data_IF_136652087379
#
_entry.id   IF_136652087379
#
_cell.length_a   1.000
_cell.length_b   1.000
_cell.length_c   1.000
_cell.angle_alpha   90.00
_cell.angle_beta   90.00
_cell.angle_gamma   90.00
#
_symmetry.space_group_name_H-M   'P 1'
#
loop_
_entity.id
_entity.type
_entity.pdbx_description
1 polymer ?
#
# COMPACT_ATOMS: atom_id res chain seq x y z
N UNK A 1 -29.30 1.78 -38.13
CA UNK A 1 -28.06 2.56 -37.45
C UNK A 1 -27.64 3.31 -36.39
N UNK A 2 -28.73 3.63 -35.19
CA UNK A 2 -28.84 4.23 -34.05
C UNK A 2 -28.46 3.44 -32.96
N UNK A 3 -29.16 2.19 -32.95
CA UNK A 3 -28.41 1.07 -31.85
C UNK A 3 -26.95 0.73 -31.45
N UNK A 4 -26.47 0.99 -33.02
CA UNK A 4 -25.04 0.22 -33.20
C UNK A 4 -23.71 1.25 -32.57
N UNK A 5 -24.18 2.67 -32.88
CA UNK A 5 -23.70 3.65 -32.11
C UNK A 5 -23.69 4.01 -30.41
N UNK A 6 -24.95 3.37 -29.71
CA UNK A 6 -25.09 3.85 -28.68
C UNK A 6 -24.70 2.66 -27.85
N UNK A 7 -24.57 1.24 -28.07
CA UNK A 7 -23.72 0.35 -27.67
C UNK A 7 -22.32 0.56 -26.89
N UNK A 8 -21.61 1.33 -27.56
CA UNK A 8 -20.18 1.54 -27.46
C UNK A 8 -19.77 2.77 -26.18
N UNK A 9 -20.89 3.87 -26.08
CA UNK A 9 -20.68 4.91 -25.32
C UNK A 9 -21.56 3.83 -24.04
N UNK A 10 -23.05 3.38 -23.73
CA UNK A 10 -23.47 2.74 -22.96
C UNK A 10 -22.07 1.65 -22.09
N UNK A 11 -21.26 1.05 -23.02
CA UNK A 11 -20.65 0.29 -22.33
C UNK A 11 -19.68 0.68 -22.07
N UNK A 12 -18.43 2.27 -22.36
CA UNK A 12 -17.77 3.29 -21.79
C UNK A 12 -18.50 3.64 -20.28
N UNK A 13 -19.99 4.09 -20.14
CA UNK A 13 -20.90 4.42 -19.29
C UNK A 13 -20.59 3.35 -17.85
N UNK A 14 -20.96 2.68 -18.30
CA UNK A 14 -21.27 1.34 -17.23
C UNK A 14 -19.58 0.96 -16.49
N UNK A 15 -18.56 1.06 -17.51
CA UNK A 15 -17.03 0.87 -16.81
C UNK A 15 -16.83 2.07 -16.45
N UNK A 16 -17.16 3.08 -16.48
CA UNK A 16 -17.06 4.66 -15.80
C UNK A 16 -17.63 4.16 -14.61
N UNK A 17 -18.81 3.79 -14.52
CA UNK A 17 -19.53 3.66 -12.75
C UNK A 17 -18.70 2.85 -12.37
N UNK A 18 -18.47 1.42 -13.27
CA UNK A 18 -18.27 0.56 -11.77
C UNK A 18 -16.59 0.74 -11.40
N UNK A 19 -15.44 1.55 -12.00
CA UNK A 19 -14.44 2.43 -11.93
C UNK A 19 -14.65 3.10 -10.62
N UNK A 20 -15.82 4.14 -10.49
CA UNK A 20 -16.10 5.08 -9.51
C UNK A 20 -16.70 4.42 -8.41
N UNK A 21 -17.20 3.39 -8.88
CA UNK A 21 -17.99 2.84 -7.15
C UNK A 21 -16.64 2.06 -6.21
N UNK A 22 -16.04 1.65 -7.24
CA UNK A 22 -14.81 0.80 -6.54
C UNK A 22 -13.75 1.78 -6.22
N UNK A 23 -13.58 3.50 -6.38
CA UNK A 23 -12.47 4.07 -6.40
C UNK A 23 -13.33 4.88 -4.71
N UNK A 24 -14.30 4.70 -5.01
CA UNK A 24 -15.40 5.09 -4.05
C UNK A 24 -15.24 4.46 -2.60
N UNK A 25 -15.23 3.17 -2.81
CA UNK A 25 -15.40 2.20 -1.67
C UNK A 25 -13.99 1.70 -1.35
N UNK A 26 -13.22 2.02 -1.95
CA UNK A 26 -11.68 2.09 -1.67
C UNK A 26 -10.95 3.12 -1.46
N UNK A 27 -11.50 4.21 -1.05
CA UNK A 27 -11.10 5.84 -0.61
C UNK A 27 -11.56 5.79 0.55
N UNK A 28 -13.15 5.39 1.02
CA UNK A 28 -13.85 5.20 2.41
C UNK A 28 -13.22 5.08 3.29
N UNK A 29 -11.97 3.89 3.57
CA UNK A 29 -11.26 3.58 4.58
C UNK A 29 -10.23 5.08 5.07
N UNK A 30 -9.83 5.48 4.09
CA UNK A 30 -8.75 6.57 4.29
C UNK A 30 -9.44 8.00 4.72
N UNK A 31 -10.82 7.81 4.08
CA UNK A 31 -11.57 9.46 4.50
C UNK A 31 -11.93 8.88 5.83
N UNK A 32 -12.46 7.90 6.42
CA UNK A 32 -12.84 7.67 7.94
C UNK A 32 -11.62 8.13 8.67
N UNK A 33 -10.53 8.01 8.26
CA UNK A 33 -9.11 7.56 9.25
C UNK A 33 -8.98 8.99 8.91
N UNK A 34 -8.81 9.68 8.03
CA UNK A 34 -8.59 11.29 7.88
C UNK A 34 -9.80 12.49 8.77
N UNK A 35 -11.22 11.90 8.72
CA UNK A 35 -11.75 12.49 9.68
C UNK A 35 -11.78 12.34 11.09
N UNK A 36 -10.97 10.58 11.41
CA UNK A 36 -10.74 10.40 12.73
C UNK A 36 -9.57 10.97 13.25
N UNK A 37 -8.40 11.31 12.77
CA UNK A 37 -7.47 11.84 12.93
C UNK A 37 -7.86 13.51 13.62
N UNK A 38 -8.76 14.26 13.32
CA UNK A 38 -9.30 15.28 13.64
C UNK A 38 -10.28 15.78 14.70
N UNK A 39 -10.97 13.71 15.08
CA UNK A 39 -11.74 14.18 16.25
C UNK A 39 -11.36 14.23 17.63
N UNK A 40 -12.39 14.51 18.36
CA UNK A 40 -11.88 14.56 19.97
C UNK A 40 -11.82 13.30 20.20
N UNK A 41 -10.95 12.74 21.45
CA UNK A 41 -10.99 11.69 21.92
C UNK A 41 -12.12 11.35 22.19
N UNK A 42 -12.85 12.16 23.31
CA UNK A 42 -14.66 11.90 23.67
C UNK A 42 -15.51 11.26 22.45
N UNK A 43 -15.21 12.25 21.34
CA UNK A 43 -16.15 11.78 19.72
C UNK A 43 -15.66 9.89 19.53
N UNK A 44 -14.39 9.70 19.56
CA UNK A 44 -14.32 8.58 18.71
C UNK A 44 -13.96 7.28 19.43
N UNK A 45 -14.52 7.14 20.91
CA UNK A 45 -14.98 6.40 21.72
C UNK A 45 -16.65 6.52 22.06
N UNK A 46 -17.34 7.40 21.73
CA UNK A 46 -18.77 7.43 21.38
C UNK A 46 -19.59 6.73 20.13
N UNK A 47 -19.65 5.54 20.64
CA UNK A 47 -20.16 4.93 19.53
C UNK A 47 -21.70 5.40 18.68
N UNK A 48 -22.20 6.44 19.58
CA UNK A 48 -23.33 7.12 19.32
C UNK A 48 -23.41 8.52 18.23
N UNK A 49 -21.97 8.95 18.60
CA UNK A 49 -21.38 9.97 17.13
C UNK A 49 -21.40 9.10 15.95
N UNK A 50 -21.53 10.08 15.03
CA UNK A 50 -21.45 9.69 13.44
C UNK A 50 -19.98 9.40 12.96
N UNK A 51 -19.41 8.67 12.39
CA UNK A 51 -18.01 7.86 12.20
C UNK A 51 -17.46 8.56 10.58
N UNK A 52 -18.11 9.00 10.00
CA UNK A 52 -18.06 9.85 8.83
C UNK A 52 -18.18 11.49 8.99
N UNK A 53 -18.54 12.30 10.29
CA UNK A 53 -18.95 13.34 10.61
C UNK A 53 -18.20 14.01 11.52
N UNK A 54 -17.82 14.96 11.71
CA UNK A 54 -17.68 16.04 13.05
C UNK A 54 -19.04 16.21 13.68
N UNK A 55 -18.90 15.83 14.71
CA UNK A 55 -20.28 16.22 16.01
C UNK A 55 -19.62 17.36 16.57
N UNK A 56 -18.17 17.38 17.18
CA UNK A 56 -17.30 18.65 18.06
C UNK A 56 -16.16 19.34 17.06
N UNK A 57 -16.07 20.39 17.39
CA UNK A 57 -15.15 21.21 16.45
C UNK A 57 -14.11 20.37 16.10
N UNK A 58 -13.39 20.31 14.89
CA UNK A 58 -12.27 19.33 14.53
C UNK A 58 -11.04 19.82 15.32
N UNK A 59 -9.77 19.05 16.16
CA UNK A 59 -8.52 19.37 16.47
C UNK A 59 -7.72 18.93 15.98
N UNK A 60 -6.69 19.13 16.67
CA UNK A 60 -5.64 19.20 16.06
C UNK A 60 -4.43 18.37 17.05
N UNK A 61 -4.93 17.81 17.98
CA UNK A 61 -4.87 17.29 19.14
C UNK A 61 -4.04 16.13 19.20
N UNK A 62 -4.69 15.41 17.89
CA UNK A 62 -3.78 13.75 18.02
C UNK A 62 -2.66 13.81 17.21
N UNK A 63 -2.77 15.00 16.14
CA UNK A 63 -1.76 15.34 15.43
C UNK A 63 -0.41 15.94 16.19
N UNK A 64 -0.79 16.87 17.06
CA UNK A 64 -0.19 16.99 17.97
C UNK A 64 0.78 16.03 19.16
N UNK A 65 0.16 15.67 19.73
CA UNK A 65 0.52 14.44 20.46
C UNK A 65 1.17 13.37 19.94
N UNK A 66 0.92 12.99 18.16
CA UNK A 66 1.47 11.75 17.63
C UNK A 66 3.17 12.72 17.37
N UNK A 67 3.05 13.86 17.05
CA UNK A 67 4.82 14.38 17.01
C UNK A 67 5.02 14.97 17.91
N UNK A 68 4.42 15.20 19.20
CA UNK A 68 5.47 16.13 20.11
C UNK A 68 5.65 15.52 21.50
N UNK A 69 4.28 13.99 21.45
CA UNK A 69 4.47 13.36 22.99
C UNK A 69 5.48 11.59 22.57
N UNK A 70 5.47 11.59 21.40
CA UNK A 70 5.61 10.40 20.97
C UNK A 70 7.00 10.26 20.31
N UNK A 71 7.91 8.74 20.27
CA UNK A 71 8.69 8.47 19.28
C UNK A 71 8.41 8.22 17.58
N UNK A 72 7.30 8.87 16.94
CA UNK A 72 7.13 8.96 15.60
C UNK A 72 8.02 9.21 14.88
N UNK A 73 8.45 10.63 14.99
CA UNK A 73 9.54 11.10 14.05
C UNK A 73 10.60 10.31 14.06
N UNK A 74 11.09 9.76 14.60
CA UNK A 74 12.02 8.97 15.40
C UNK A 74 12.30 7.33 14.58
N UNK A 75 10.76 6.67 14.98
CA UNK A 75 10.69 5.41 13.76
C UNK A 75 10.23 5.76 12.37
N UNK A 76 9.74 7.18 11.76
CA UNK A 76 9.22 7.70 10.69
C UNK A 76 11.01 7.61 10.07
N UNK A 77 11.93 8.14 10.59
CA UNK A 77 13.28 8.69 10.18
C UNK A 77 13.87 7.14 10.11
N UNK A 78 13.97 6.42 10.83
CA UNK A 78 14.73 5.04 11.29
C UNK A 78 13.89 4.13 9.73
N UNK A 79 12.44 3.62 9.59
CA UNK A 79 11.80 3.51 8.29
C UNK A 79 12.63 3.82 7.39
N UNK A 80 12.94 5.66 7.00
CA UNK A 80 13.26 5.88 5.80
C UNK A 80 14.44 5.58 5.50
N UNK A 81 15.06 5.91 6.57
CA UNK A 81 16.91 5.44 6.40
C UNK A 81 17.08 3.26 6.41
N UNK A 82 16.17 2.77 6.90
CA UNK A 82 16.06 1.38 6.06
C UNK A 82 15.87 1.26 5.26
N UNK A 83 14.20 1.42 4.73
CA UNK A 83 14.24 1.80 3.28
C UNK A 83 14.81 2.01 2.50
N UNK A 84 15.62 3.47 2.69
CA UNK A 84 16.60 3.79 1.05
C UNK A 84 18.05 2.75 0.74
N UNK A 85 18.41 2.39 2.61
CA UNK A 85 19.70 1.36 2.30
C UNK A 85 19.20 0.14 1.81
N UNK A 86 17.96 -0.66 1.87
CA UNK A 86 17.36 -1.52 1.29
C UNK A 86 17.38 -1.57 -0.20
N UNK A 87 16.78 -0.45 -0.49
CA UNK A 87 16.37 -0.08 -2.02
C UNK A 87 17.82 0.08 -2.83
N UNK A 88 18.67 0.77 -2.26
CA UNK A 88 20.08 0.97 -2.72
C UNK A 88 20.98 -0.28 -2.73
N UNK A 89 21.31 -1.33 -1.51
CA UNK A 89 21.62 -3.13 -2.05
C UNK A 89 20.77 -3.68 -2.82
N UNK A 90 19.62 -3.82 -3.13
CA UNK A 90 18.73 -4.27 -3.65
C UNK A 90 19.20 -3.92 -5.24
N UNK A 91 19.14 -3.06 -5.54
CA UNK A 91 19.52 -1.85 -7.23
C UNK A 91 20.72 -2.62 -7.67
N UNK A 92 22.00 -2.14 -6.22
CA UNK A 92 23.18 -2.59 -6.65
C UNK A 92 23.43 -4.10 -6.81
N UNK A 93 22.56 -4.57 -6.15
CA UNK A 93 22.77 -6.25 -6.58
C UNK A 93 22.18 -6.64 -7.38
N UNK A 94 21.03 -6.54 -7.33
CA UNK A 94 20.16 -6.91 -8.85
C UNK A 94 20.03 -6.64 -10.15
N UNK A 95 20.54 -5.08 -10.49
CA UNK A 95 21.19 -4.77 -12.01
C UNK A 95 22.32 -5.73 -12.26
N UNK A 96 23.33 -5.68 -11.47
CA UNK A 96 24.41 -6.30 -12.58
C UNK A 96 23.67 -8.05 -12.39
N UNK A 97 23.17 -8.41 -11.36
CA UNK A 97 22.74 -9.63 -11.31
C UNK A 97 21.76 -10.22 -12.87
N UNK A 98 20.95 -9.45 -12.74
CA UNK A 98 20.04 -9.82 -13.74
C UNK A 98 20.85 -9.07 -15.38
N UNK A 99 21.79 -8.16 -15.13
CA UNK A 99 22.32 -8.19 -16.85
C UNK A 99 23.56 -9.64 -16.65
N UNK A 100 24.11 -10.15 -15.85
CA UNK A 100 24.75 -10.98 -16.20
C UNK A 100 23.53 -12.12 -16.37
N UNK A 101 22.36 -12.52 -16.03
CA UNK A 101 22.22 -13.77 -16.59
C UNK A 101 21.46 -13.28 -17.46
N UNK A 102 21.36 -11.93 -18.13
CA UNK A 102 20.47 -11.84 -19.74
C UNK A 102 21.33 -11.78 -20.26
N UNK A 103 22.81 -11.56 -19.93
CA UNK A 103 24.02 -11.36 -21.39
C UNK A 103 25.15 -11.84 -21.14
N UNK A 104 25.79 -12.31 -20.15
CA UNK A 104 26.87 -13.09 -19.72
C UNK A 104 26.25 -14.43 -19.63
N UNK A 105 25.43 -14.51 -18.93
CA UNK A 105 25.52 -16.59 -18.53
C UNK A 105 24.84 -17.80 -20.14
N UNK A 106 24.61 -16.96 -20.68
CA UNK A 106 24.38 -17.62 -22.24
C UNK A 106 22.72 -18.75 -21.53
N UNK A 107 22.73 -19.87 -22.10
CA UNK A 107 22.15 -21.05 -21.71
C UNK A 107 21.63 -21.47 -20.40
N UNK A 108 22.80 -21.37 -20.05
CA UNK A 108 22.93 -21.07 -18.17
C UNK A 108 21.94 -20.11 -17.25
N UNK A 109 21.82 -18.88 -18.48
CA UNK A 109 21.16 -17.71 -17.66
C UNK A 109 19.17 -17.98 -17.61
N UNK A 110 18.91 -18.42 -18.25
CA UNK A 110 16.98 -18.79 -18.73
C UNK A 110 17.35 -19.82 -17.10
N UNK A 111 17.78 -20.79 -17.36
CA UNK A 111 17.64 -22.17 -16.23
C UNK A 111 17.22 -21.34 -14.68
N UNK A 112 19.13 -20.54 -14.25
CA UNK A 112 18.86 -19.97 -13.12
C UNK A 112 17.84 -19.18 -12.81
N UNK A 113 17.47 -18.19 -13.55
CA UNK A 113 16.63 -17.16 -14.07
C UNK A 113 14.98 -18.14 -13.68
N UNK A 114 14.64 -19.00 -14.23
CA UNK A 114 13.31 -19.72 -13.76
C UNK A 114 13.60 -20.33 -12.37
N UNK A 115 14.71 -20.91 -11.62
CA UNK A 115 15.03 -21.05 -10.61
C UNK A 115 14.60 -19.91 -9.89
N UNK A 116 14.90 -18.85 -9.94
CA UNK A 116 15.58 -17.92 -9.09
C UNK A 116 13.59 -17.44 -8.68
N UNK A 117 13.23 -17.66 -9.87
CA UNK A 117 11.72 -16.79 -10.28
C UNK A 117 10.48 -17.91 -9.14
N UNK A 118 11.32 -19.63 -9.50
CA UNK A 118 10.60 -20.18 -8.54
C UNK A 118 10.50 -19.90 -6.93
N UNK A 119 11.57 -19.24 -6.65
CA UNK A 119 11.52 -19.05 -5.08
C UNK A 119 10.88 -17.92 -4.55
N UNK A 120 10.18 -17.33 -5.66
CA UNK A 120 9.25 -16.39 -5.43
C UNK A 120 7.99 -16.88 -5.39
N UNK A 121 7.38 -18.23 -5.62
CA UNK A 121 6.12 -19.07 -5.38
C UNK A 121 6.16 -19.32 -4.24
N UNK A 122 7.53 -19.43 -3.44
CA UNK A 122 7.15 -19.76 -1.57
C UNK A 122 6.75 -18.35 -1.18
N UNK A 123 5.57 -18.69 -0.53
CA UNK A 123 5.36 -17.30 0.10
C UNK A 123 5.78 -16.91 1.43
N UNK A 124 6.12 -16.00 1.29
CA UNK A 124 7.43 -15.19 2.54
C UNK A 124 6.50 -15.83 3.90
N UNK A 125 4.67 -15.92 3.61
CA UNK A 125 4.23 -15.70 4.86
C UNK A 125 4.35 -17.44 5.86
N UNK A 126 5.07 -18.13 4.81
CA UNK A 126 5.32 -19.84 5.60
C UNK A 126 7.00 -19.56 6.30
N UNK A 127 7.43 -18.58 5.78
CA UNK A 127 8.81 -18.32 6.38
C UNK A 127 8.77 -18.19 8.22
N UNK A 128 7.34 -17.33 8.07
CA UNK A 128 7.30 -16.39 9.34
C UNK A 128 7.08 -17.01 10.33
N UNK A 129 6.05 -19.28 10.15
CA UNK A 129 6.16 -19.63 11.41
C UNK A 129 7.14 -20.40 11.95
N UNK A 130 8.28 -20.63 11.03
CA UNK A 130 9.70 -21.05 11.85
C UNK A 130 10.15 -19.81 12.44
N UNK A 131 10.44 -18.88 12.24
CA UNK A 131 10.57 -17.76 12.58
C UNK A 131 10.38 -16.81 13.71
N UNK A 132 9.65 -17.00 14.11
CA UNK A 132 8.37 -17.10 15.38
C UNK A 132 8.70 -17.60 16.52
N UNK A 133 9.55 -19.16 16.32
CA UNK A 133 9.94 -19.96 17.92
C UNK A 133 10.60 -19.54 17.88
N UNK A 134 11.96 -18.48 17.51
CA UNK A 134 13.53 -18.48 17.39
C UNK A 134 13.44 -16.93 18.50
#
# INVERSE_FOLDING_TARGET
MAASALAPIARRGGIYLATLLFVVFSALPFYVMLITSFKTQADIFNPAVNPFWFSAAPTLANVRLLFADTLFVQWLLNTLWVGLAVVAITLVLSVPAAYGLARIAGGWGETLGIGIFLTYLVPPTLLFIPFSKV
#
